data_IF_613799648096
#
_entry.id   IF_613799648096
#
_cell.length_a   1.000
_cell.length_b   1.000
_cell.length_c   1.000
_cell.angle_alpha   90.00
_cell.angle_beta   90.00
_cell.angle_gamma   90.00
#
_symmetry.space_group_name_H-M   'P 1'
#
loop_
_entity.id
_entity.type
_entity.pdbx_description
1 polymer ?
#
# COMPACT_ATOMS: atom_id res chain seq x y z
N UNK A 1 -1.77 1.31 -62.62
CA UNK A 1 -1.37 2.80 -61.87
C UNK A 1 -2.31 3.29 -61.29
N UNK A 2 -3.50 3.99 -61.61
CA UNK A 2 -4.61 3.99 -61.00
C UNK A 2 -4.72 3.36 -59.81
N UNK A 3 -5.50 2.29 -60.14
CA UNK A 3 -5.45 0.98 -59.27
C UNK A 3 -4.70 1.11 -58.13
N UNK A 4 -2.98 1.14 -58.04
CA UNK A 4 -2.52 0.59 -57.26
C UNK A 4 -2.39 2.07 -56.09
N UNK A 5 -2.44 2.86 -57.01
CA UNK A 5 -2.13 4.67 -55.73
C UNK A 5 -3.62 3.79 -55.45
N UNK A 6 -4.63 4.02 -55.97
CA UNK A 6 -5.93 3.70 -55.08
C UNK A 6 -6.16 2.89 -53.74
N UNK A 7 -5.42 1.87 -53.98
CA UNK A 7 -5.51 0.44 -53.14
C UNK A 7 -4.35 0.81 -52.10
N UNK A 8 -3.44 1.67 -52.27
CA UNK A 8 -2.20 2.28 -51.49
C UNK A 8 -3.07 3.32 -50.69
N UNK A 9 -4.12 4.23 -51.04
CA UNK A 9 -4.36 5.43 -50.21
C UNK A 9 -6.02 4.55 -49.73
N UNK A 10 -6.22 3.58 -49.97
CA UNK A 10 -7.20 2.62 -49.06
C UNK A 10 -6.41 1.98 -47.97
N UNK A 11 -5.48 1.61 -47.97
CA UNK A 11 -4.28 0.71 -46.94
C UNK A 11 -3.68 1.89 -46.34
N UNK A 12 -3.24 2.95 -46.21
CA UNK A 12 -3.07 4.12 -45.40
C UNK A 12 -3.84 5.08 -44.76
N UNK A 13 -4.97 4.81 -44.81
CA UNK A 13 -6.26 5.04 -44.41
C UNK A 13 -6.70 4.06 -42.62
N UNK A 14 -5.81 3.03 -42.52
CA UNK A 14 -5.82 2.26 -41.62
C UNK A 14 -4.22 2.83 -40.61
N UNK A 15 -3.45 3.04 -41.40
CA UNK A 15 -2.25 4.16 -40.39
C UNK A 15 -3.09 4.91 -38.71
N UNK A 16 -3.92 5.54 -39.21
CA UNK A 16 -4.91 6.24 -38.11
C UNK A 16 -5.03 5.29 -36.78
N UNK A 17 -5.24 4.11 -37.00
CA UNK A 17 -5.33 3.00 -36.08
C UNK A 17 -4.52 2.55 -35.39
N UNK A 18 -2.99 2.89 -35.75
CA UNK A 18 -1.46 2.32 -35.68
C UNK A 18 -1.76 3.05 -33.78
N UNK A 19 -1.51 2.20 -32.83
CA UNK A 19 -1.11 2.94 -31.54
C UNK A 19 -0.03 2.09 -31.31
N UNK A 20 0.93 2.07 -31.16
CA UNK A 20 1.66 1.97 -29.73
C UNK A 20 1.47 1.66 -28.73
N UNK A 21 1.60 -0.10 -28.22
CA UNK A 21 1.18 -0.30 -27.26
C UNK A 21 2.27 -0.38 -26.12
N UNK A 22 2.10 0.56 -25.35
CA UNK A 22 3.22 0.94 -23.84
C UNK A 22 2.59 -0.25 -22.90
N UNK A 23 2.52 -1.07 -23.01
CA UNK A 23 2.21 -2.21 -21.89
C UNK A 23 2.66 -3.29 -22.01
N UNK A 24 4.07 -3.53 -21.16
CA UNK A 24 4.75 -4.38 -21.63
C UNK A 24 4.19 -6.13 -21.52
N UNK A 25 3.24 -5.94 -20.22
CA UNK A 25 2.09 -7.31 -20.36
C UNK A 25 2.00 -7.81 -21.52
N UNK A 26 1.24 -6.80 -22.05
CA UNK A 26 0.67 -7.50 -24.04
C UNK A 26 1.80 -7.98 -24.84
N UNK A 27 2.94 -7.95 -24.12
CA UNK A 27 3.84 -7.70 -24.98
C UNK A 27 4.08 -9.87 -24.99
N UNK A 28 3.93 -10.24 -23.58
CA UNK A 28 4.16 -11.26 -23.23
C UNK A 28 3.24 -12.75 -23.94
N UNK A 29 3.58 -13.65 -24.33
CA UNK A 29 2.64 -14.50 -24.59
C UNK A 29 1.70 -15.31 -24.19
N UNK A 30 0.38 -15.56 -24.55
CA UNK A 30 -0.53 -15.88 -24.04
C UNK A 30 -0.55 -16.92 -23.50
N UNK A 31 -1.62 -16.88 -21.65
CA UNK A 31 -1.63 -18.27 -21.42
C UNK A 31 -0.57 -19.10 -19.98
N UNK A 32 0.37 -17.41 -20.13
CA UNK A 32 1.74 -17.49 -19.31
C UNK A 32 0.74 -17.18 -17.61
N UNK A 33 1.23 -18.56 -16.98
CA UNK A 33 0.40 -18.62 -15.51
C UNK A 33 1.08 -17.52 -14.58
N UNK A 34 2.03 -16.83 -14.64
CA UNK A 34 2.96 -15.42 -14.37
C UNK A 34 2.26 -14.30 -14.57
N UNK A 35 1.77 -14.02 -15.64
CA UNK A 35 0.89 -12.64 -16.32
C UNK A 35 -0.67 -12.99 -15.68
N UNK A 36 -0.98 -14.06 -15.65
CA UNK A 36 -2.05 -14.65 -14.99
C UNK A 36 -2.46 -14.07 -13.63
N UNK A 37 -1.67 -14.50 -13.05
CA UNK A 37 -1.48 -13.96 -11.34
C UNK A 37 -1.16 -12.70 -11.00
N UNK A 38 -0.28 -11.97 -12.24
CA UNK A 38 -0.18 -10.85 -11.74
C UNK A 38 -1.48 -9.97 -11.91
N UNK A 39 -1.73 -10.39 -13.47
CA UNK A 39 -3.48 -9.64 -13.47
C UNK A 39 -4.50 -9.42 -12.11
N UNK A 40 -4.29 -11.07 -11.90
CA UNK A 40 -5.47 -11.29 -10.50
C UNK A 40 -4.81 -10.51 -9.42
N UNK A 41 -3.61 -10.77 -9.38
CA UNK A 41 -3.51 -9.67 -7.85
C UNK A 41 -3.21 -8.37 -7.80
N UNK A 42 -3.53 -7.85 -9.37
CA UNK A 42 -3.89 -6.23 -9.65
C UNK A 42 -5.48 -6.22 -9.28
N UNK A 43 -6.59 -6.81 -9.74
CA UNK A 43 -7.72 -7.30 -9.69
C UNK A 43 -8.22 -6.76 -8.48
N UNK A 44 -7.52 -8.38 -6.90
CA UNK A 44 -7.94 -8.74 -6.27
C UNK A 44 -7.78 -7.82 -5.06
N UNK A 45 -6.66 -7.26 -5.10
CA UNK A 45 -5.58 -6.71 -4.07
C UNK A 45 -6.12 -5.26 -4.27
N UNK A 46 -6.39 -4.29 -5.20
CA UNK A 46 -6.30 -3.06 -5.64
C UNK A 46 -5.27 -2.26 -5.08
N UNK A 47 -3.88 -2.99 -5.20
CA UNK A 47 -2.92 -2.33 -4.59
C UNK A 47 -1.73 -2.72 -5.95
N UNK A 48 -0.99 -1.57 -6.10
CA UNK A 48 -0.01 -2.23 -7.27
C UNK A 48 1.59 -3.19 -6.36
N UNK A 49 1.76 -4.10 -6.91
CA UNK A 49 2.94 -4.37 -6.93
C UNK A 49 4.30 -3.93 -7.06
N UNK A 50 4.01 -2.54 -8.17
CA UNK A 50 5.01 -1.86 -8.55
C UNK A 50 5.53 -0.88 -7.73
N UNK A 51 6.56 -0.31 -7.37
CA UNK A 51 6.98 0.82 -6.21
C UNK A 51 7.75 1.50 -7.16
N UNK A 52 7.86 3.19 -6.91
CA UNK A 52 9.31 3.85 -7.52
C UNK A 52 10.35 3.69 -6.00
N UNK A 53 11.64 4.24 -6.28
CA UNK A 53 12.25 3.96 -4.90
C UNK A 53 12.68 5.49 -4.75
N UNK A 54 13.02 5.88 -3.67
CA UNK A 54 13.51 6.89 -3.66
C UNK A 54 14.60 7.28 -2.46
N UNK A 55 16.01 7.39 -2.57
CA UNK A 55 16.96 7.27 -1.72
C UNK A 55 17.35 8.63 -0.95
N UNK A 56 16.69 8.62 0.35
CA UNK A 56 17.01 10.28 1.24
C UNK A 56 18.73 9.68 2.13
N UNK A 57 19.25 10.79 2.30
CA UNK A 57 20.61 10.62 3.01
C UNK A 57 20.50 11.17 4.20
N UNK A 58 19.75 11.39 5.05
CA UNK A 58 19.19 11.46 6.27
C UNK A 58 17.86 11.30 6.17
N UNK A 59 17.91 11.45 7.70
CA UNK A 59 15.82 10.74 7.96
C UNK A 59 14.84 11.91 7.85
N UNK A 60 15.65 13.57 8.46
CA UNK A 60 15.13 14.59 7.82
C UNK A 60 14.34 14.94 6.56
N UNK A 61 15.41 14.87 5.66
CA UNK A 61 15.55 14.57 4.67
C UNK A 61 14.50 13.63 4.26
N UNK A 62 14.08 12.13 4.33
CA UNK A 62 13.14 11.05 3.90
C UNK A 62 12.02 11.64 4.56
N UNK A 63 11.60 12.34 5.84
CA UNK A 63 10.03 12.48 6.19
C UNK A 63 9.88 13.93 5.44
N UNK A 64 10.82 14.34 5.35
CA UNK A 64 9.95 15.76 4.06
C UNK A 64 9.85 15.68 3.13
N UNK A 65 10.63 14.33 2.83
CA UNK A 65 10.40 14.32 1.03
C UNK A 65 9.12 13.03 1.18
N UNK A 66 8.76 12.03 2.05
CA UNK A 66 7.54 12.03 2.51
C UNK A 66 6.45 12.23 2.36
N UNK A 67 6.01 13.18 2.99
CA UNK A 67 5.30 15.02 3.19
C UNK A 67 4.45 14.76 1.90
N UNK A 68 5.89 15.20 1.08
CA UNK A 68 5.76 15.67 -0.66
C UNK A 68 5.45 14.87 -1.38
N UNK A 69 5.96 13.58 -1.09
CA UNK A 69 5.08 12.74 -2.42
C UNK A 69 3.75 12.22 -1.92
N UNK A 70 3.56 12.21 -0.37
CA UNK A 70 2.48 11.57 0.15
C UNK A 70 1.30 12.74 -0.20
N UNK A 71 1.42 13.90 -0.01
CA UNK A 71 0.22 15.03 -1.32
C UNK A 71 0.33 14.81 -2.62
N UNK A 72 0.70 14.26 -3.32
CA UNK A 72 0.75 13.48 -4.70
C UNK A 72 -0.23 13.25 -4.48
N UNK A 73 -1.61 13.40 -5.84
CA UNK A 73 -2.68 12.61 -6.19
C UNK A 73 -2.31 11.46 -6.80
N UNK A 74 -1.10 11.39 -7.57
CA UNK A 74 -0.94 10.11 -8.61
C UNK A 74 -0.16 8.93 -7.19
N UNK A 75 0.09 8.94 -6.03
CA UNK A 75 0.56 8.04 -5.00
C UNK A 75 -0.53 7.79 -4.05
N UNK A 76 -0.46 6.65 -3.85
CA UNK A 76 -1.26 5.85 -2.92
C UNK A 76 -0.42 5.42 -1.68
N UNK A 77 0.37 5.22 -1.92
CA UNK A 77 1.26 5.18 -0.08
C UNK A 77 2.81 5.31 -0.22
N UNK A 78 3.45 5.88 0.74
CA UNK A 78 4.46 5.53 0.97
C UNK A 78 4.91 5.32 1.95
N UNK A 79 6.17 3.66 1.60
CA UNK A 79 6.52 2.64 2.96
C UNK A 79 8.29 3.42 3.19
N UNK A 80 8.42 3.39 4.33
CA UNK A 80 9.75 3.84 4.80
C UNK A 80 9.91 3.66 6.65
N UNK A 81 10.62 3.31 7.30
CA UNK A 81 11.09 2.96 8.48
C UNK A 81 11.03 3.99 9.50
N UNK A 82 11.44 5.27 8.95
CA UNK A 82 11.74 5.87 10.06
C UNK A 82 10.12 6.96 11.02
N UNK A 83 8.67 6.37 10.50
CA UNK A 83 7.94 6.20 10.98
C UNK A 83 7.59 5.38 12.32
N UNK A 84 8.60 4.64 12.46
CA UNK A 84 7.71 3.63 13.18
C UNK A 84 8.92 3.78 14.60
N UNK A 85 9.93 4.61 14.48
CA UNK A 85 10.82 5.41 14.88
C UNK A 85 10.24 6.67 15.22
N UNK A 86 9.18 7.10 15.97
CA UNK A 86 8.09 8.04 16.33
C UNK A 86 8.79 9.26 16.36
N UNK A 87 8.02 10.44 15.80
CA UNK A 87 8.88 11.90 15.82
C UNK A 87 7.72 12.70 16.85
N UNK A 88 6.56 12.25 17.27
CA UNK A 88 5.72 12.35 18.77
C UNK A 88 6.53 12.23 20.37
N UNK A 89 7.91 12.37 20.18
CA UNK A 89 8.79 11.98 21.91
C UNK A 89 8.48 12.74 22.88
N UNK A 90 8.23 14.15 22.26
CA UNK A 90 7.82 14.76 23.47
C UNK A 90 6.80 14.71 24.01
N UNK A 91 5.71 14.44 23.26
CA UNK A 91 4.35 14.42 23.82
C UNK A 91 4.36 12.93 24.35
N UNK A 92 4.73 12.14 24.16
CA UNK A 92 4.06 10.69 24.13
C UNK A 92 5.32 10.58 25.57
N UNK A 93 6.33 10.79 24.93
CA UNK A 93 7.33 10.03 26.66
C UNK A 93 6.82 10.11 28.07
N UNK A 94 6.44 11.66 28.38
CA UNK A 94 5.46 11.88 29.56
C UNK A 94 4.65 11.54 30.03
N UNK A 95 3.63 10.73 28.68
CA UNK A 95 2.19 10.06 28.86
C UNK A 95 2.76 8.70 29.13
N UNK A 96 3.42 8.45 28.75
CA UNK A 96 3.90 6.75 28.50
C UNK A 96 4.55 6.62 30.14
N UNK A 97 5.80 7.49 30.58
CA UNK A 97 6.20 7.96 31.90
C UNK A 97 4.87 7.62 33.08
N UNK A 98 3.80 8.45 33.07
CA UNK A 98 2.80 8.79 33.83
C UNK A 98 1.96 7.37 33.99
N UNK A 99 1.50 6.51 32.85
CA UNK A 99 0.78 5.01 32.52
C UNK A 99 1.81 4.25 33.44
N UNK A 100 3.29 4.49 32.91
CA UNK A 100 3.67 3.49 33.61
C UNK A 100 3.95 3.47 35.46
N UNK A 101 4.27 4.90 35.57
CA UNK A 101 4.14 4.70 37.22
C UNK A 101 2.41 4.54 37.82
N UNK A 102 1.66 4.72 37.03
CA UNK A 102 0.08 4.41 37.45
C UNK A 102 0.25 2.96 37.58
N UNK A 103 0.60 1.85 36.27
CA UNK A 103 0.82 0.61 36.63
C UNK A 103 1.79 -0.32 37.27
N UNK A 104 2.96 0.86 37.77
CA UNK A 104 3.70 0.08 39.14
C UNK A 104 3.01 -0.01 40.00
N UNK A 105 1.89 0.27 40.82
CA UNK A 105 1.28 0.74 41.57
C UNK A 105 0.37 -1.04 42.19
N UNK A 106 -0.41 -1.42 40.84
CA UNK A 106 -0.90 -2.42 40.78
C UNK A 106 -0.40 -3.60 41.65
N UNK A 107 -1.49 -4.44 42.42
CA UNK A 107 -1.24 -5.26 43.14
C UNK A 107 -0.92 -6.64 42.35
N UNK A 108 0.08 -7.12 42.85
CA UNK A 108 0.66 -8.58 41.84
C UNK A 108 -0.54 -10.04 42.33
N UNK A 109 -2.07 -9.71 42.81
CA UNK A 109 -3.06 -10.53 42.93
C UNK A 109 -3.93 -9.56 43.01
N UNK A 110 -4.94 -10.64 42.65
CA UNK A 110 -5.96 -9.83 42.18
C UNK A 110 -7.00 -9.56 43.17
N UNK A 111 -7.53 -8.31 43.89
CA UNK A 111 -7.99 -7.85 45.15
C UNK A 111 -9.11 -8.77 45.38
N UNK A 112 -9.62 -9.24 46.44
CA UNK A 112 -10.56 -9.82 46.87
C UNK A 112 -11.66 -9.33 47.47
N UNK A 113 -12.95 -9.00 46.37
CA UNK A 113 -14.31 -7.55 46.70
C UNK A 113 -15.44 -8.47 47.20
N UNK A 114 -15.27 -8.26 48.24
CA UNK A 114 -16.47 -9.06 49.30
C UNK A 114 -17.71 -8.73 48.42
N UNK A 115 -18.47 -10.11 48.41
CA UNK A 115 -19.93 -10.22 47.38
C UNK A 115 -21.08 -10.15 49.04
N UNK A 116 -20.98 -8.67 49.25
CA UNK A 116 -21.95 -9.29 50.72
C UNK A 116 -23.60 -8.69 50.35
N UNK A 117 -23.41 -7.89 48.89
CA UNK A 117 -24.75 -7.38 48.82
C UNK A 117 -25.17 -8.15 46.80
N UNK A 118 -25.46 -8.93 46.98
CA UNK A 118 -26.28 -9.61 46.13
C UNK A 118 -27.54 -8.74 45.16
N UNK A 119 -28.34 -7.93 45.73
CA UNK A 119 -29.24 -7.63 45.25
C UNK A 119 -28.91 -5.48 44.72
N UNK A 120 -27.66 -5.08 45.63
CA UNK A 120 -26.79 -3.70 44.80
C UNK A 120 -26.18 -4.42 43.18
N UNK A 121 -25.98 -5.62 43.09
CA UNK A 121 -25.43 -6.52 41.57
C UNK A 121 -26.19 -6.50 40.85
N UNK A 122 -27.66 -6.77 41.30
CA UNK A 122 -28.74 -6.87 40.03
C UNK A 122 -29.05 -5.42 39.52
N UNK A 123 -29.30 -4.55 40.52
CA UNK A 123 -29.37 -3.21 40.62
C UNK A 123 -28.58 -2.70 39.11
N UNK A 124 -27.12 -2.71 39.92
CA UNK A 124 -25.64 -2.35 38.52
C UNK A 124 -26.10 -3.46 37.46
N UNK A 125 -26.59 -4.49 37.03
CA UNK A 125 -26.39 -5.24 36.50
C UNK A 125 -27.78 -5.02 35.23
N UNK A 126 -28.90 -4.02 36.06
CA UNK A 126 -29.89 -3.76 35.68
C UNK A 126 -29.50 -1.84 34.65
N UNK A 127 -28.78 -1.42 35.41
CA UNK A 127 -28.32 -0.14 35.13
C UNK A 127 -27.47 -0.31 33.95
N UNK A 128 -26.37 -1.37 34.35
CA UNK A 128 -25.72 -1.59 32.44
C UNK A 128 -26.45 -1.77 31.37
N UNK A 129 -27.17 -2.83 31.40
CA UNK A 129 -28.24 -3.13 30.73
C UNK A 129 -28.68 -2.18 29.69
N UNK A 130 -28.93 -1.39 30.89
CA UNK A 130 -29.76 -0.05 30.25
C UNK A 130 -28.89 1.34 29.36
N UNK A 131 -27.73 1.69 30.12
CA UNK A 131 -26.91 2.37 29.43
C UNK A 131 -26.55 1.68 28.13
N UNK A 132 -26.03 -0.07 27.97
CA UNK A 132 -25.45 -0.59 26.84
C UNK A 132 -26.62 -0.30 25.37
N UNK A 133 -27.77 -0.53 25.92
CA UNK A 133 -29.26 -0.47 25.01
C UNK A 133 -29.36 1.00 24.76
N UNK A 134 -28.81 1.95 25.44
CA UNK A 134 -28.41 2.75 24.45
C UNK A 134 -27.12 3.83 23.63
N UNK A 135 -26.65 3.19 23.62
CA UNK A 135 -25.30 3.16 22.58
C UNK A 135 -25.43 2.46 21.44
N UNK A 136 -25.15 3.27 20.29
CA UNK A 136 -24.63 2.14 18.57
C UNK A 136 -24.02 1.33 19.24
N UNK A 137 -24.98 0.24 18.14
CA UNK A 137 -24.33 -1.38 18.35
C UNK A 137 -24.34 -1.75 19.77
N UNK A 138 -24.63 -1.31 20.97
CA UNK A 138 -24.60 -2.31 22.34
C UNK A 138 -25.91 -2.46 22.68
N UNK A 139 -26.77 -3.36 22.02
CA UNK A 139 -27.59 -4.29 21.72
C UNK A 139 -27.22 -5.73 22.28
N UNK A 140 -26.37 -6.11 21.51
CA UNK A 140 -25.93 -7.27 22.06
C UNK A 140 -25.03 -6.95 23.17
N UNK A 141 -24.44 -6.38 24.22
CA UNK A 141 -24.26 -6.35 25.11
C UNK A 141 -24.94 -6.42 26.34
N UNK A 142 -26.45 -5.79 25.76
CA UNK A 142 -28.06 -5.64 26.78
C UNK A 142 -28.12 -6.70 26.89
N UNK A 143 -28.34 -7.54 25.87
CA UNK A 143 -29.00 -9.00 25.76
C UNK A 143 -28.25 -10.01 26.78
N UNK A 144 -26.81 -9.74 26.20
CA UNK A 144 -25.76 -10.68 27.31
C UNK A 144 -25.61 -10.41 28.81
N UNK A 145 -26.04 -8.78 29.09
CA UNK A 145 -26.37 -8.78 30.77
C UNK A 145 -27.89 -9.09 31.07
N UNK A 146 -28.35 -8.79 30.25
CA UNK A 146 -30.13 -9.38 30.66
C UNK A 146 -30.04 -11.35 30.86
N UNK A 147 -29.25 -11.75 30.09
CA UNK A 147 -29.42 -13.09 30.22
C UNK A 147 -28.38 -13.42 31.35
N UNK A 148 -27.29 -12.92 31.77
CA UNK A 148 -26.42 -13.22 32.77
C UNK A 148 -27.41 -12.47 34.35
N UNK A 149 -28.28 -11.38 34.27
CA UNK A 149 -28.76 -10.99 35.10
C UNK A 149 -30.14 -12.39 35.84
N UNK A 150 -30.77 -12.87 34.65
CA UNK A 150 -31.83 -13.87 34.41
C UNK A 150 -31.12 -15.26 34.89
N UNK A 151 -29.77 -15.75 34.41
CA UNK A 151 -29.35 -17.21 35.52
C UNK A 151 -28.68 -16.55 36.48
N UNK A 152 -28.37 -15.66 36.81
CA UNK A 152 -27.73 -15.35 38.46
C UNK A 152 -29.25 -15.46 39.63
N UNK A 153 -30.66 -14.85 38.73
CA UNK A 153 -31.60 -14.76 39.50
C UNK A 153 -32.48 -16.36 39.61
N UNK A 154 -31.72 -17.22 38.59
CA UNK A 154 -32.45 -18.49 39.00
C UNK A 154 -31.51 -19.41 39.49
N UNK A 155 -30.12 -19.17 40.01
CA UNK A 155 -29.41 -19.99 41.05
C UNK A 155 -30.00 -19.50 42.19
N UNK A 156 -29.39 -20.83 43.38
CA UNK A 156 -29.34 -20.57 44.73
C UNK A 156 -28.95 -19.69 45.03
N UNK A 157 -28.92 -19.02 46.29
CA UNK A 157 -27.95 -17.53 46.72
C UNK A 157 -26.44 -18.87 46.75
N UNK A 158 -25.93 -20.03 47.40
CA UNK A 158 -25.07 -20.07 48.01
C UNK A 158 -23.86 -20.68 46.45
N UNK A 159 -24.82 -20.73 45.48
CA UNK A 159 -24.18 -21.35 43.92
C UNK A 159 -24.01 -19.84 43.36
N UNK A 160 -24.84 -18.50 43.54
CA UNK A 160 -24.72 -17.38 43.05
C UNK A 160 -23.27 -17.22 43.60
N UNK A 161 -22.75 -16.55 45.30
CA UNK A 161 -22.19 -16.32 45.32
C UNK A 161 -20.71 -17.12 45.06
N UNK A 162 -20.70 -18.76 44.86
CA UNK A 162 -19.78 -19.51 44.48
C UNK A 162 -19.23 -18.75 42.56
N UNK A 163 -19.98 -18.80 41.80
CA UNK A 163 -20.03 -18.41 40.99
C UNK A 163 -19.52 -16.94 40.31
N UNK A 164 -20.18 -16.03 41.24
CA UNK A 164 -19.60 -14.71 41.23
C UNK A 164 -18.12 -14.41 41.38
N UNK A 165 -17.95 -15.53 42.54
CA UNK A 165 -16.32 -15.15 43.07
C UNK A 165 -15.45 -15.94 42.40
N UNK A 166 -15.60 -16.86 41.66
CA UNK A 166 -14.90 -17.40 40.47
C UNK A 166 -14.84 -16.75 39.33
N UNK A 167 -15.99 -16.12 38.98
CA UNK A 167 -15.96 -14.83 37.78
C UNK A 167 -14.81 -13.53 38.15
N UNK A 168 -15.29 -13.35 39.31
CA UNK A 168 -14.10 -12.18 39.80
C UNK A 168 -13.04 -12.11 39.56
N UNK A 169 -12.24 -13.45 40.33
CA UNK A 169 -11.06 -14.11 40.19
C UNK A 169 -10.85 -14.32 38.84
N UNK A 170 -11.32 -14.86 38.37
CA UNK A 170 -11.02 -14.73 36.58
C UNK A 170 -10.66 -13.67 35.67
N UNK A 171 -11.70 -12.82 36.16
CA UNK A 171 -11.58 -10.67 35.32
C UNK A 171 -11.13 -10.15 36.04
N UNK A 172 -10.90 -10.66 37.02
CA UNK A 172 -9.72 -9.92 37.81
C UNK A 172 -8.24 -10.53 37.54
N UNK A 173 -8.23 -11.33 37.29
CA UNK A 173 -6.68 -11.94 37.32
C UNK A 173 -6.61 -11.63 35.71
N UNK A 174 -7.22 -11.85 34.64
CA UNK A 174 -6.98 -11.93 33.70
C UNK A 174 -6.69 -10.32 33.19
N UNK A 175 -7.47 -9.10 34.06
CA UNK A 175 -7.26 -7.73 33.84
C UNK A 175 -5.65 -7.45 34.42
N UNK A 176 -6.21 -8.09 35.40
CA UNK A 176 -4.56 -7.37 35.83
C UNK A 176 -3.65 -8.08 35.44
N UNK A 177 -3.08 -9.46 34.49
CA UNK A 177 -2.02 -9.84 33.82
C UNK A 177 -2.16 -9.06 32.73
N UNK A 178 -3.08 -8.98 31.54
CA UNK A 178 -3.20 -7.81 30.65
C UNK A 178 -2.36 -6.24 31.05
N UNK A 179 -2.96 -5.95 32.25
CA UNK A 179 -2.37 -4.77 32.85
C UNK A 179 -0.59 -4.87 33.21
N UNK A 180 -0.47 -6.40 33.54
CA UNK A 180 1.28 -5.93 33.87
C UNK A 180 1.83 -6.60 32.93
N UNK A 181 1.38 -7.08 31.54
CA UNK A 181 1.78 -6.77 30.57
C UNK A 181 2.15 -5.87 29.63
N UNK A 182 1.17 -4.59 29.74
CA UNK A 182 1.11 -3.41 29.50
C UNK A 182 2.19 -2.56 30.01
N UNK A 183 2.16 -2.96 31.52
CA UNK A 183 3.56 -2.41 32.39
C UNK A 183 4.87 -2.79 31.91
N UNK A 184 5.10 -4.01 31.35
CA UNK A 184 6.04 -4.41 30.74
C UNK A 184 6.62 -4.23 29.51
N UNK A 185 5.64 -3.68 28.77
CA UNK A 185 6.02 -2.71 27.62
C UNK A 185 6.10 -0.85 27.85
N UNK A 186 5.49 -0.44 28.43
CA UNK A 186 5.49 0.87 28.93
C UNK A 186 6.67 1.55 29.59
N UNK A 187 7.87 0.95 28.12
CA UNK A 187 9.07 1.74 28.24
C UNK A 187 9.07 3.43 27.73
N UNK A 188 9.21 4.51 28.50
CA UNK A 188 9.52 5.68 27.97
C UNK A 188 10.77 6.06 27.10
N UNK A 189 11.68 5.17 27.04
CA UNK A 189 12.82 4.78 25.96
C UNK A 189 12.19 5.05 24.32
N UNK A 190 12.43 6.09 23.91
CA UNK A 190 12.04 6.05 22.26
C UNK A 190 12.71 4.89 21.35
N UNK A 191 11.91 4.59 20.80
CA UNK A 191 12.46 2.99 20.11
C UNK A 191 13.58 3.65 19.17
N UNK A 192 14.45 2.78 19.02
CA UNK A 192 15.82 2.84 17.90
C UNK A 192 16.04 1.93 16.82
N UNK A 193 16.78 2.08 15.74
CA UNK A 193 16.59 1.18 14.54
C UNK A 193 17.28 -0.41 15.68
N UNK A 194 18.11 0.10 16.46
CA UNK A 194 18.62 -1.32 16.77
C UNK A 194 17.67 -2.33 17.64
N UNK A 195 16.17 -1.34 18.09
CA UNK A 195 15.51 -2.31 18.60
C UNK A 195 14.75 -2.92 17.48
N UNK A 196 14.52 -3.26 15.87
CA UNK A 196 13.90 -3.22 15.33
C UNK A 196 14.50 -4.34 14.89
N UNK A 197 13.59 -5.86 14.05
CA UNK A 197 14.37 -6.77 13.47
C UNK A 197 15.45 -6.30 12.37
N UNK A 198 16.65 -6.99 12.09
CA UNK A 198 17.23 -6.50 11.60
C UNK A 198 16.63 -6.84 9.79
N UNK A 199 16.12 -7.68 9.79
CA UNK A 199 15.80 -8.10 8.34
C UNK A 199 14.97 -7.09 7.93
N UNK A 200 13.91 -6.17 8.99
CA UNK A 200 13.29 -5.28 8.42
C UNK A 200 14.18 -3.97 8.29
N UNK A 201 14.68 -3.26 8.92
CA UNK A 201 16.18 -2.71 9.06
C UNK A 201 16.97 -2.37 7.40
N UNK A 202 17.46 -3.49 7.06
CA UNK A 202 17.87 -4.28 6.03
C UNK A 202 17.13 -3.82 4.78
N UNK A 203 16.27 -3.57 4.97
CA UNK A 203 15.46 -3.30 3.44
C UNK A 203 14.78 -1.97 3.08
N UNK A 204 14.91 -0.59 4.58
CA UNK A 204 14.72 0.24 4.26
C UNK A 204 16.33 1.12 4.37
N UNK A 205 17.15 0.88 5.04
CA UNK A 205 18.37 1.41 5.44
C UNK A 205 19.28 0.77 4.97
N UNK A 206 20.06 1.14 3.69
CA UNK A 206 21.78 0.61 3.70
C UNK A 206 22.73 0.55 4.24
N UNK A 207 23.62 -0.22 4.14
CA UNK A 207 25.02 -0.07 4.98
C UNK A 207 25.70 1.25 4.66
N UNK A 208 25.60 2.24 4.16
CA UNK A 208 25.92 3.67 3.96
C UNK A 208 25.12 4.87 4.96
N UNK A 209 24.24 3.96 5.51
CA UNK A 209 23.32 4.48 6.37
C UNK A 209 22.37 5.56 5.73
N UNK A 210 22.15 5.53 4.24
CA UNK A 210 20.69 6.13 3.22
C UNK A 210 19.29 5.49 3.60
N UNK A 211 18.59 5.73 3.81
CA UNK A 211 16.96 5.74 4.03
C UNK A 211 16.72 5.28 2.35
N UNK A 212 15.70 4.80 2.64
CA UNK A 212 14.84 4.15 1.23
C UNK A 212 13.57 4.65 1.44
N UNK A 213 12.77 5.07 0.21
CA UNK A 213 11.07 5.26 0.60
C UNK A 213 10.76 4.38 -0.60
N UNK A 214 9.50 3.47 -0.40
CA UNK A 214 8.66 2.97 -1.37
C UNK A 214 7.58 3.85 -1.54
N UNK A 215 7.35 3.93 -3.18
CA UNK A 215 6.25 4.78 -3.21
C UNK A 215 5.59 4.16 -4.39
N UNK A 216 4.29 4.07 -4.08
CA UNK A 216 3.23 2.91 -4.36
C UNK A 216 2.27 3.96 -5.20
N UNK A 217 2.08 3.33 -6.59
CA UNK A 217 1.04 4.88 -7.54
C UNK A 217 -0.12 4.39 -7.39
N UNK A 218 -1.20 5.05 -7.15
CA UNK A 218 -2.97 4.90 -7.80
C UNK A 218 -3.17 4.37 -8.42
N UNK A 219 -4.11 3.68 -8.51
CA UNK A 219 -4.59 2.81 -9.44
C UNK A 219 -3.72 2.07 -10.58
N UNK A 220 -4.37 1.79 -11.69
CA UNK A 220 -4.14 1.25 -12.22
C UNK A 220 -2.43 1.51 -13.25
N UNK A 221 -1.28 1.81 -12.84
CA UNK A 221 -0.09 1.88 -13.89
C UNK A 221 0.42 0.94 -14.64
N UNK A 222 0.07 0.29 -15.35
CA UNK A 222 -0.33 -0.20 -16.74
C UNK A 222 -0.83 0.69 -17.48
N UNK A 223 -1.61 1.80 -17.10
CA UNK A 223 -1.98 2.34 -18.14
C UNK A 223 -0.90 3.96 -18.24
N UNK A 224 -0.66 3.68 -19.76
CA UNK A 224 0.76 4.84 -19.96
C UNK A 224 0.33 6.00 -19.59
N UNK A 225 -1.06 6.66 -19.79
CA UNK A 225 -1.26 8.01 -19.12
C UNK A 225 -1.27 8.32 -17.67
N UNK A 226 -1.54 7.05 -17.51
CA UNK A 226 -1.32 7.02 -15.37
C UNK A 226 0.18 6.96 -14.86
N UNK A 227 0.28 6.00 -15.70
CA UNK A 227 2.17 5.84 -15.70
C UNK A 227 2.92 6.97 -16.04
N UNK A 228 2.78 7.61 -16.67
CA UNK A 228 3.54 9.07 -17.02
C UNK A 228 3.23 10.15 -16.22
N UNK A 229 1.77 10.42 -15.49
CA UNK A 229 1.82 11.08 -14.59
C UNK A 229 2.42 10.90 -13.38
N UNK A 230 1.97 9.25 -13.08
CA UNK A 230 3.12 9.26 -11.62
C UNK A 230 4.61 9.28 -11.84
N UNK A 231 5.33 9.04 -12.89
CA UNK A 231 6.50 9.27 -12.92
C UNK A 231 7.05 10.37 -12.76
N UNK A 232 5.90 11.53 -13.84
CA UNK A 232 6.35 13.19 -13.52
C UNK A 232 6.35 13.67 -12.33
N UNK A 233 4.87 13.29 -11.41
CA UNK A 233 4.94 13.30 -10.15
C UNK A 233 6.32 13.38 -9.26
N UNK A 234 6.40 12.04 -9.19
CA UNK A 234 7.39 11.58 -8.33
C UNK A 234 8.91 12.25 -8.56
N UNK A 235 9.19 12.16 -10.43
CA UNK A 235 10.17 13.35 -10.42
C UNK A 235 10.34 14.89 -10.05
N UNK A 236 9.30 15.16 -9.68
CA UNK A 236 8.83 16.54 -9.64
C UNK A 236 9.42 16.98 -7.86
N UNK A 237 9.20 15.67 -7.20
CA UNK A 237 9.85 15.39 -6.00
C UNK A 237 11.64 14.65 -5.67
N UNK A 238 11.71 14.16 -6.69
CA UNK A 238 13.16 13.49 -6.70
C UNK A 238 13.55 13.31 -7.73
N UNK A 239 13.80 13.69 -9.11
CA UNK A 239 14.35 13.76 -10.22
C UNK A 239 15.44 12.71 -9.77
N UNK A 240 16.09 11.92 -9.03
CA UNK A 240 16.76 10.67 -9.22
C UNK A 240 15.81 9.69 -8.56
N UNK A 241 14.56 9.51 -8.10
CA UNK A 241 13.77 8.31 -7.93
C UNK A 241 13.95 7.17 -9.45
N UNK A 242 13.77 6.52 -8.91
CA UNK A 242 14.19 5.11 -9.76
C UNK A 242 12.91 3.74 -9.35
N UNK A 243 13.20 2.54 -10.30
CA UNK A 243 12.81 1.55 -9.82
C UNK A 243 11.53 1.16 -10.91
N UNK A 244 11.11 -0.25 -11.00
CA UNK A 244 10.07 -0.32 -11.59
C UNK A 244 9.12 0.31 -12.65
N UNK A 245 8.26 1.09 -11.96
CA UNK A 245 7.33 1.91 -12.87
C UNK A 245 8.00 3.30 -13.83
N UNK A 246 9.16 3.71 -13.07
CA UNK A 246 10.06 4.83 -14.08
C UNK A 246 10.60 3.91 -14.83
N UNK A 247 11.69 2.80 -14.89
CA UNK A 247 11.98 2.00 -15.55
C UNK A 247 11.32 1.27 -16.84
N UNK A 248 10.46 0.96 -16.56
CA UNK A 248 9.31 0.19 -17.48
C UNK A 248 8.80 1.67 -18.52
N UNK A 249 8.80 2.82 -17.92
CA UNK A 249 8.13 4.17 -18.50
C UNK A 249 9.43 4.61 -19.58
N UNK A 250 10.75 4.60 -19.24
CA UNK A 250 11.83 5.02 -19.89
C UNK A 250 11.78 3.73 -21.45
N UNK A 251 11.95 2.90 -20.49
CA UNK A 251 12.09 1.53 -21.69
C UNK A 251 11.06 1.51 -22.93
N UNK A 252 9.71 1.70 -22.22
CA UNK A 252 8.58 1.97 -23.38
C UNK A 252 8.76 3.15 -24.57
N UNK A 253 9.42 4.43 -24.07
CA UNK A 253 9.50 5.49 -24.60
C UNK A 253 11.12 4.99 -25.86
N UNK A 254 12.29 4.83 -25.18
CA UNK A 254 13.22 4.50 -26.11
C UNK A 254 12.95 3.61 -26.90
N UNK A 255 12.37 2.48 -26.48
CA UNK A 255 11.66 1.30 -27.95
C UNK A 255 11.08 1.96 -29.08
N UNK A 256 9.91 2.98 -28.11
CA UNK A 256 9.68 3.40 -29.61
C UNK A 256 10.13 4.73 -30.42
N UNK A 257 10.45 5.23 -29.68
CA UNK A 257 11.81 5.63 -30.13
C UNK A 257 12.99 5.20 -31.15
N UNK A 258 13.36 3.73 -31.10
CA UNK A 258 14.04 3.10 -31.69
C UNK A 258 13.62 2.46 -32.71
N UNK A 259 12.02 2.46 -32.32
CA UNK A 259 11.55 1.99 -34.10
C UNK A 259 11.05 2.82 -34.82
N UNK A 260 10.74 3.79 -34.40
CA UNK A 260 10.49 5.35 -35.50
C UNK A 260 11.89 5.49 -35.96
N UNK A 261 12.82 5.32 -35.48
CA UNK A 261 14.42 5.62 -35.89
C UNK A 261 14.52 4.37 -37.04
N UNK A 262 14.54 3.47 -36.51
CA UNK A 262 14.63 1.90 -37.43
C UNK A 262 13.81 2.69 -38.62
N UNK A 263 13.07 2.60 -38.80
CA UNK A 263 11.65 2.58 -39.85
C UNK A 263 12.43 3.64 -40.96
N UNK A 264 12.94 5.22 -40.25
CA UNK A 264 13.11 6.30 -40.74
C UNK A 264 14.37 5.74 -41.81
N UNK A 265 15.27 5.44 -40.79
CA UNK A 265 16.60 4.68 -41.69
C UNK A 265 16.73 3.64 -42.44
N UNK A 266 15.69 2.64 -42.55
CA UNK A 266 15.49 1.78 -43.36
C UNK A 266 14.83 2.29 -44.53
N UNK A 267 13.63 3.43 -44.68
CA UNK A 267 13.29 4.36 -45.78
C UNK A 267 14.43 4.66 -46.78
N UNK A 268 15.37 5.85 -45.87
CA UNK A 268 15.90 6.56 -46.52
C UNK A 268 17.13 5.19 -47.19
N UNK A 269 17.67 3.89 -46.66
CA UNK A 269 18.28 2.95 -47.16
C UNK A 269 17.77 2.25 -48.49
N UNK A 270 16.32 2.13 -48.41
CA UNK A 270 15.25 1.43 -49.25
C UNK A 270 15.59 2.57 -50.15
N UNK A 271 15.34 3.95 -50.27
CA UNK A 271 15.00 4.93 -51.24
C UNK A 271 16.20 4.96 -52.02
N UNK A 272 17.52 4.78 -51.44
CA UNK A 272 18.97 5.23 -52.13
C UNK A 272 18.95 3.73 -52.97
N UNK A 273 18.84 2.75 -52.36
CA UNK A 273 19.16 1.10 -53.15
C UNK A 273 18.21 1.09 -54.63
N UNK A 274 16.59 2.07 -54.70
CA UNK A 274 15.96 1.88 -55.45
C UNK A 274 16.68 3.14 -56.25
N UNK A 275 16.92 4.20 -55.73
CA UNK A 275 17.68 5.30 -56.97
C UNK A 275 18.67 4.94 -57.65
N UNK A 276 19.49 3.93 -56.92
CA UNK A 276 20.89 3.59 -57.65
C UNK A 276 20.29 2.75 -58.96
N UNK A 277 19.57 1.19 -58.30
CA UNK A 277 18.72 0.64 -59.31
C UNK A 277 17.54 1.46 -60.79
N UNK A 278 17.14 2.16 -60.43
CA UNK A 278 16.01 3.02 -61.10
C UNK A 278 16.61 4.00 -62.08
N UNK A 279 17.94 4.68 -61.05
CA UNK A 279 18.34 5.94 -61.73
C UNK A 279 17.44 7.19 -62.30
N UNK A 280 16.67 6.75 -61.43
CA UNK A 280 15.61 8.11 -61.50
C UNK A 280 14.64 8.12 -60.61
N UNK A 281 14.90 9.65 -59.60
CA UNK A 281 13.93 9.54 -58.19
C UNK A 281 12.13 9.68 -58.62
N UNK A 282 12.05 9.69 -59.88
CA UNK A 282 10.36 9.44 -59.96
C UNK A 282 10.21 8.32 -60.14
N UNK A 283 10.89 6.79 -60.78
CA UNK A 283 10.85 5.51 -60.77
C UNK A 283 10.47 5.23 -58.97
N UNK A 284 11.51 5.75 -58.68
CA UNK A 284 12.41 5.10 -57.30
C UNK A 284 11.30 5.93 -56.23
N UNK A 285 10.40 6.73 -56.68
CA UNK A 285 9.19 7.07 -55.37
C UNK A 285 7.97 6.31 -55.82
N UNK A 286 7.91 6.40 -56.95
CA UNK A 286 6.63 5.39 -57.37
C UNK A 286 7.65 3.71 -56.57
N UNK A 287 8.40 3.10 -56.56
CA UNK A 287 8.00 1.65 -56.60
C UNK A 287 8.34 2.00 -54.65
N UNK A 288 8.71 2.95 -53.82
CA UNK A 288 8.62 3.14 -52.50
C UNK A 288 7.11 3.39 -51.87
N UNK A 289 6.22 3.61 -52.98
CA UNK A 289 4.39 4.03 -52.67
C UNK A 289 4.37 2.62 -51.70
N UNK A 290 4.45 1.83 -52.11
CA UNK A 290 3.26 0.71 -51.72
C UNK A 290 4.10 0.23 -50.17
N UNK A 291 5.50 0.83 -50.39
CA UNK A 291 5.70 0.63 -48.70
C UNK A 291 6.05 1.52 -47.85
N UNK A 292 5.62 2.78 -48.27
CA UNK A 292 5.29 3.66 -47.29
C UNK A 292 3.63 3.48 -47.32
N UNK A 293 2.12 2.55 -47.65
CA UNK A 293 1.75 2.29 -47.52
C UNK A 293 0.94 1.09 -46.59
N UNK A 294 2.02 0.14 -46.26
CA UNK A 294 1.88 -1.02 -45.97
C UNK A 294 2.85 -1.11 -43.94
#
# INVERSE_FOLDING_TARGET
>A
LLAAVAGTLALSSGMHDLRYDHNLLNLQPDGLESVEVEKKLLEECDQSVWYALSIADSREELLARKEKLAALTTVERVDEIASLLSGDEEVKTPLITQIGQRLKQLPERPPQIPLDRLDALGESLGWAQAEAARRPGGMRAAWHLERARDCLRRMRPEECYQALAMFQQRAAGELLSRLHALAAVSDPVAPSLDDLPASLVDRFVGSSGKHLLKIYGRGDIWNFEALKKFVSDVRSVDPKATGNPLQAYEASLEMKQSYEQAAFYSLIVIIAVLWLDFRSLTHSLLAALPLAAG
#
